data_IF_925621131360
#
_entry.id   IF_925621131360
#
_cell.length_a   1.000
_cell.length_b   1.000
_cell.length_c   1.000
_cell.angle_alpha   90.00
_cell.angle_beta   90.00
_cell.angle_gamma   90.00
#
_symmetry.space_group_name_H-M   'P 1'
#
loop_
_entity.id
_entity.type
_entity.pdbx_description
1 polymer ?
#
# COMPACT_ATOMS: atom_id res chain seq x y z
N UNK A 1 -3.51 12.54 8.01
CA UNK A 1 -2.26 13.37 8.53
C UNK A 1 -1.07 12.57 8.82
N UNK A 2 0.02 12.03 7.82
CA UNK A 2 1.09 11.16 8.00
C UNK A 2 1.99 11.49 8.85
N UNK A 3 2.77 10.66 9.47
CA UNK A 3 3.98 10.61 10.46
C UNK A 3 5.16 9.92 10.41
N UNK A 4 6.34 10.06 10.71
CA UNK A 4 7.71 9.09 11.00
C UNK A 4 7.31 7.85 11.08
N UNK A 5 7.49 6.94 9.91
CA UNK A 5 7.26 5.18 10.68
C UNK A 5 8.88 5.00 11.05
N UNK A 6 9.29 3.67 11.95
CA UNK A 6 10.35 3.21 12.18
C UNK A 6 10.63 2.31 11.40
N UNK A 7 12.41 1.64 11.64
CA UNK A 7 12.72 0.61 10.39
C UNK A 7 12.38 -0.50 10.64
N UNK A 8 11.83 -0.57 12.18
CA UNK A 8 11.44 -2.07 12.99
C UNK A 8 9.61 -2.13 12.23
N UNK A 9 8.98 -0.85 12.36
CA UNK A 9 7.22 -1.31 12.24
C UNK A 9 7.57 -2.07 10.73
N UNK A 10 8.52 -1.42 9.72
CA UNK A 10 8.85 -1.90 8.23
C UNK A 10 9.37 -3.53 8.14
N UNK A 11 10.60 -3.68 9.06
CA UNK A 11 10.48 -5.23 8.74
C UNK A 11 9.46 -5.82 9.36
N UNK A 12 9.19 -5.56 10.59
CA UNK A 12 7.72 -6.55 11.42
C UNK A 12 6.45 -6.80 10.01
N UNK A 13 6.22 -5.69 9.08
CA UNK A 13 5.48 -5.73 8.07
C UNK A 13 5.57 -6.66 7.07
N UNK A 14 6.83 -6.35 6.42
CA UNK A 14 7.70 -7.44 5.80
C UNK A 14 7.55 -8.70 6.39
N UNK A 15 7.87 -9.14 7.28
CA UNK A 15 7.83 -10.31 8.14
C UNK A 15 6.44 -11.02 8.23
N UNK A 16 5.27 -10.01 8.22
CA UNK A 16 4.06 -10.75 8.33
C UNK A 16 3.46 -11.26 6.44
N UNK A 17 4.06 -9.88 5.90
CA UNK A 17 3.81 -10.18 4.40
C UNK A 17 4.25 -11.42 3.79
N UNK A 18 5.86 -11.65 4.07
CA UNK A 18 6.57 -13.40 4.00
C UNK A 18 7.09 -12.33 2.59
N UNK A 19 7.28 -11.04 2.39
CA UNK A 19 7.98 -10.67 1.47
C UNK A 19 8.34 -8.97 1.52
N UNK A 20 9.23 -8.62 1.15
CA UNK A 20 10.15 -7.63 0.95
C UNK A 20 9.36 -6.24 0.70
N UNK A 21 9.09 -4.91 1.16
CA UNK A 21 8.63 -3.73 0.02
C UNK A 21 9.49 -3.28 -0.96
N UNK A 22 8.95 -2.53 -1.56
CA UNK A 22 10.12 -2.01 -2.77
C UNK A 22 10.42 -0.73 -2.06
N UNK A 23 11.55 -0.44 -2.50
CA UNK A 23 12.86 0.65 -1.74
C UNK A 23 12.16 1.84 -1.80
N UNK A 24 11.62 2.39 -2.64
CA UNK A 24 11.08 3.77 -3.14
C UNK A 24 10.05 3.90 -1.92
N UNK A 25 9.00 2.95 -1.49
CA UNK A 25 7.70 3.06 -1.36
C UNK A 25 8.38 2.97 0.44
N UNK A 26 9.47 2.07 0.89
CA UNK A 26 9.70 1.50 2.35
C UNK A 26 10.59 2.98 2.47
N UNK A 27 10.74 4.05 1.92
CA UNK A 27 11.68 5.19 2.57
C UNK A 27 10.75 6.40 2.01
N UNK A 28 9.20 6.55 1.29
CA UNK A 28 8.14 7.09 1.23
C UNK A 28 7.62 7.24 2.70
N UNK A 29 7.37 5.72 3.67
CA UNK A 29 6.43 5.54 4.53
C UNK A 29 6.99 5.66 5.47
N UNK A 30 8.63 5.72 5.59
CA UNK A 30 9.51 6.29 7.08
C UNK A 30 9.17 7.96 7.06
N UNK A 31 9.07 8.88 6.05
CA UNK A 31 9.17 9.47 6.17
C UNK A 31 7.79 10.18 6.26
N UNK A 32 6.86 9.38 5.74
CA UNK A 32 5.31 10.01 5.24
C UNK A 32 4.30 8.90 5.43
N UNK A 33 4.35 7.91 7.04
CA UNK A 33 3.04 6.79 7.15
C UNK A 33 2.06 6.68 6.23
N UNK A 34 1.37 6.72 5.54
CA UNK A 34 -0.11 7.17 4.85
C UNK A 34 0.35 8.04 4.36
N UNK A 35 -1.08 9.08 4.24
CA UNK A 35 -1.04 10.00 3.23
C UNK A 35 -1.35 10.62 1.59
N UNK A 36 -1.61 10.79 1.05
CA UNK A 36 -2.42 10.86 -0.25
C UNK A 36 -1.32 10.93 -1.39
N UNK A 37 -1.59 10.45 -2.43
CA UNK A 37 -1.19 10.16 -3.75
C UNK A 37 -2.21 10.80 -4.93
N UNK A 38 -1.17 11.52 -5.89
CA UNK A 38 -2.05 12.04 -7.25
C UNK A 38 -1.26 11.16 -8.25
N UNK A 39 -2.47 10.95 -9.06
CA UNK A 39 -2.03 10.57 -10.76
C UNK A 39 -3.08 11.52 -11.57
N UNK A 40 -3.02 11.35 -13.12
CA UNK A 40 -3.86 11.98 -13.58
C UNK A 40 -5.17 11.68 -13.79
N UNK A 41 -5.07 10.90 -13.43
CA UNK A 41 -6.98 10.25 -13.37
C UNK A 41 -7.39 10.51 -11.76
N UNK A 42 -6.41 10.06 -11.11
CA UNK A 42 -7.32 9.56 -9.51
C UNK A 42 -6.47 10.42 -8.67
N UNK A 43 -7.27 10.80 -7.45
CA UNK A 43 -6.42 10.83 -5.88
C UNK A 43 -6.62 9.44 -5.16
N UNK A 44 -5.98 9.57 -4.49
CA UNK A 44 -5.22 8.14 -3.99
C UNK A 44 -4.90 8.16 -2.35
N UNK A 45 -5.77 7.81 -1.50
CA UNK A 45 -5.50 7.73 0.22
C UNK A 45 -4.75 6.49 0.20
N UNK A 46 -3.43 6.92 1.11
CA UNK A 46 -2.49 5.89 1.04
C UNK A 46 -2.80 5.28 2.26
N UNK A 47 -2.88 3.45 2.16
CA UNK A 47 -2.45 3.04 3.45
C UNK A 47 -1.55 3.26 4.31
N UNK A 48 -1.26 3.49 5.42
CA UNK A 48 -0.23 3.25 6.65
C UNK A 48 0.28 1.92 6.72
N UNK A 49 1.16 1.89 6.89
CA UNK A 49 1.68 0.64 7.21
C UNK A 49 1.08 0.96 9.10
N UNK A 50 1.32 -0.32 9.44
CA UNK A 50 0.70 -1.05 11.05
C UNK A 50 2.09 -0.25 11.95
N UNK A 51 1.51 0.82 12.91
CA UNK A 51 2.39 1.24 14.10
C UNK A 51 1.49 0.96 15.14
N UNK A 52 2.59 -0.10 15.92
CA UNK A 52 2.41 -0.62 17.28
C UNK A 52 2.71 -0.01 18.38
N UNK A 53 3.98 1.12 18.19
CA UNK A 53 4.20 1.67 19.46
C UNK A 53 3.77 2.10 19.94
N UNK A 54 2.80 2.54 20.70
CA UNK A 54 1.61 3.44 21.01
C UNK A 54 0.08 3.38 20.84
N UNK A 55 -0.42 3.48 21.57
CA UNK A 55 -2.05 3.43 21.71
C UNK A 55 -2.68 3.63 20.88
N UNK A 56 -2.25 5.14 20.32
CA UNK A 56 -2.85 6.96 19.59
C UNK A 56 -2.43 6.44 17.75
N UNK A 57 -1.06 5.38 17.66
CA UNK A 57 -0.71 5.48 16.61
C UNK A 57 -1.31 4.00 16.05
N UNK A 58 -1.30 2.99 16.74
CA UNK A 58 -2.04 2.15 16.80
C UNK A 58 -3.41 2.01 16.08
N UNK A 59 -4.25 2.91 17.04
CA UNK A 59 -5.52 3.22 16.58
C UNK A 59 -5.51 4.27 14.77
N UNK A 60 -4.74 5.29 14.67
CA UNK A 60 -4.50 5.62 13.48
C UNK A 60 -4.15 4.61 12.03
N UNK A 61 -3.47 3.05 12.67
CA UNK A 61 -3.12 3.10 11.67
C UNK A 61 -3.70 1.28 11.55
N UNK A 62 -4.89 1.48 12.30
CA UNK A 62 -5.89 0.50 12.12
C UNK A 62 -6.34 -0.07 10.46
N UNK A 63 -6.64 0.61 9.63
CA UNK A 63 -6.91 0.09 8.37
C UNK A 63 -5.32 0.82 7.67
N UNK A 64 -4.06 -0.40 7.87
CA UNK A 64 -3.36 -0.61 7.62
C UNK A 64 -2.95 -1.29 6.55
N UNK A 65 -1.96 -1.41 5.54
CA UNK A 65 -1.90 -2.05 4.48
C UNK A 65 -2.45 -3.51 3.78
N UNK A 66 -1.83 -4.16 5.29
CA UNK A 66 -2.41 -6.05 5.18
C UNK A 66 -4.01 -5.98 5.71
N UNK A 67 -4.38 -4.99 6.31
CA UNK A 67 -5.93 -5.16 6.63
C UNK A 67 -6.77 -5.06 5.40
N UNK A 68 -6.33 -3.88 5.05
CA UNK A 68 -7.03 -3.12 3.44
C UNK A 68 -7.19 -4.40 2.53
N UNK A 69 -5.32 -4.40 2.56
CA UNK A 69 -5.72 -6.30 1.36
C UNK A 69 -6.19 -7.29 1.66
N UNK A 70 -6.81 -7.32 3.07
CA UNK A 70 -7.41 -9.03 3.66
C UNK A 70 -9.39 -7.78 3.31
N UNK A 71 -9.30 -6.79 3.27
CA UNK A 71 -10.77 -6.84 3.10
C UNK A 71 -10.88 -6.61 1.31
N UNK A 72 -9.74 -6.24 0.59
CA UNK A 72 -9.47 -6.21 -0.54
C UNK A 72 -10.33 -8.46 -1.31
N UNK A 73 -9.96 -9.16 -0.96
CA UNK A 73 -10.44 -10.56 -1.03
C UNK A 73 -11.66 -10.31 -0.94
N UNK A 74 -12.62 -9.82 -0.20
CA UNK A 74 -14.09 -9.97 -0.17
C UNK A 74 -14.50 -9.71 -1.44
N UNK A 75 -13.89 -8.88 -2.55
CA UNK A 75 -14.67 -8.77 -3.79
C UNK A 75 -14.06 -10.19 -5.00
N UNK A 76 -13.57 -10.94 -4.50
CA UNK A 76 -13.69 -12.30 -5.06
C UNK A 76 -13.00 -12.80 -5.84
N UNK A 77 -12.31 -11.11 -6.77
CA UNK A 77 -11.57 -11.23 -8.04
C UNK A 77 -9.99 -10.89 -7.77
N UNK A 78 -9.87 -10.19 -6.48
CA UNK A 78 -8.83 -9.72 -6.11
C UNK A 78 -7.15 -10.59 -6.15
N UNK A 79 -6.15 -10.25 -6.47
CA UNK A 79 -5.11 -10.82 -6.82
C UNK A 79 -3.97 -11.39 -5.58
N UNK A 80 -4.23 -12.89 -5.60
CA UNK A 80 -3.61 -13.91 -4.29
C UNK A 80 -2.07 -13.02 -4.20
N UNK A 81 -1.31 -12.59 -5.03
CA UNK A 81 0.20 -11.77 -5.17
C UNK A 81 -0.01 -10.46 -5.09
N UNK A 82 -1.37 -9.62 -5.42
CA UNK A 82 -1.09 -8.35 -4.96
C UNK A 82 -1.25 -8.01 -3.26
N UNK A 83 -0.73 -6.54 -3.39
CA UNK A 83 -0.92 -5.77 -2.11
C UNK A 83 -1.38 -4.66 -1.74
N UNK A 84 -2.55 -3.96 -1.48
CA UNK A 84 -3.14 -3.04 -1.64
C UNK A 84 -2.53 -1.99 -0.69
N UNK A 85 -2.32 -1.12 -1.43
CA UNK A 85 -1.63 0.28 -0.54
C UNK A 85 -1.76 1.61 -0.64
N UNK A 86 -2.77 1.85 -1.66
CA UNK A 86 -4.17 2.79 -1.50
C UNK A 86 -5.65 2.54 -1.84
N UNK A 87 -6.11 3.56 -1.61
CA UNK A 87 -7.75 3.59 -2.70
C UNK A 87 -7.96 5.32 -3.24
N UNK A 88 -8.79 4.98 -4.33
CA UNK A 88 -9.54 6.34 -4.86
C UNK A 88 -10.44 6.62 -4.12
N UNK A 89 -11.12 5.51 -3.31
CA UNK A 89 -12.66 5.89 -2.48
C UNK A 89 -14.00 5.64 -2.95
N UNK A 90 -13.47 4.41 -4.43
CA UNK A 90 -14.57 4.57 -5.62
C UNK A 90 -14.65 2.90 -5.75
N UNK A 91 -13.35 2.51 -5.18
CA UNK A 91 -13.31 0.98 -4.80
C UNK A 91 -11.65 0.24 -5.52
N UNK A 92 -11.25 0.77 -6.71
CA UNK A 92 -10.03 0.68 -7.05
C UNK A 92 -8.59 0.87 -6.05
N UNK A 93 -8.29 0.20 -6.33
CA UNK A 93 -6.66 0.11 -5.20
C UNK A 93 -5.49 -0.03 -5.71
N UNK A 94 -5.04 1.20 -5.64
CA UNK A 94 -2.87 0.74 -5.99
C UNK A 94 -2.88 -0.30 -5.30
N UNK A 95 -1.79 -0.53 -6.00
CA UNK A 95 -1.29 -2.56 -5.89
C UNK A 95 0.18 -2.39 -6.05
N UNK A 96 0.89 -3.47 -5.40
CA UNK A 96 1.83 -3.87 -5.45
C UNK A 96 1.96 -5.45 -5.65
N UNK A 97 2.40 -5.85 -7.02
CA UNK A 97 2.33 -7.39 -7.28
C UNK A 97 4.04 -7.90 -6.54
N UNK A 98 3.57 -9.41 -5.59
CA UNK A 98 4.37 -10.30 -5.48
C UNK A 98 5.14 -10.99 -6.33
N UNK A 99 6.24 -11.21 -6.37
CA UNK A 99 7.34 -12.13 -6.96
C UNK A 99 8.35 -12.83 -5.90
N UNK A 100 7.44 -13.78 -5.40
CA UNK A 100 8.35 -14.99 -4.53
C UNK A 100 8.70 -13.89 -3.07
N UNK A 101 10.04 -13.44 -2.65
CA UNK A 101 9.97 -13.00 -1.49
C UNK A 101 10.27 -11.48 -1.60
N UNK A 102 9.54 -10.68 -3.00
CA UNK A 102 9.49 -9.70 -3.00
C UNK A 102 8.60 -8.79 -3.54
N UNK A 103 8.47 -7.48 -3.42
CA UNK A 103 7.38 -7.16 -4.38
C UNK A 103 8.25 -6.40 -5.22
N UNK A 104 7.26 -6.31 -6.21
CA UNK A 104 7.50 -5.46 -7.52
C UNK A 104 7.97 -4.42 -8.10
N UNK A 105 9.04 -3.23 -7.93
CA UNK A 105 8.55 -2.25 -7.70
C UNK A 105 7.92 -1.31 -8.61
N UNK A 106 6.96 -1.66 -9.88
CA UNK A 106 5.75 -1.21 -10.28
C UNK A 106 5.08 -1.40 -9.64
N UNK A 107 4.04 0.27 -9.73
CA UNK A 107 2.80 0.15 -9.35
C UNK A 107 1.68 0.02 -10.62
N UNK A 108 0.83 -0.62 -9.82
CA UNK A 108 -0.73 -0.77 -10.91
C UNK A 108 -1.71 -0.57 -9.89
N UNK A 109 -2.73 -0.48 -11.19
CA UNK A 109 -3.82 0.08 -10.65
C UNK A 109 -4.78 -1.78 -10.71
N UNK A 110 -5.56 -1.96 -9.50
CA UNK A 110 -6.38 -3.19 -9.60
C UNK A 110 -7.96 -2.46 -9.51
N UNK A 111 -8.71 -2.56 -10.63
CA UNK A 111 -9.91 -2.30 -11.23
C UNK A 111 -10.84 -3.37 -10.80
N UNK A 112 -11.80 -2.73 -9.57
CA UNK A 112 -12.60 -3.66 -8.51
C UNK A 112 -13.58 -4.14 -9.73
N UNK A 113 -14.49 -3.45 -10.64
CA UNK A 113 -15.48 -3.98 -11.43
C UNK A 113 -15.41 -5.04 -12.14
N UNK A 114 -13.43 -5.25 -12.67
CA UNK A 114 -12.96 -5.91 -13.79
C UNK A 114 -12.12 -7.41 -13.37
N UNK A 115 -11.88 -6.88 -12.43
CA UNK A 115 -10.39 -7.44 -11.61
C UNK A 115 -9.24 -7.14 -11.87
N UNK A 116 -9.19 -6.52 -13.05
CA UNK A 116 -8.09 -6.81 -13.66
C UNK A 116 -7.14 -5.21 -13.11
N UNK A 117 -5.69 -5.78 -13.42
CA UNK A 117 -4.83 -5.03 -13.13
C UNK A 117 -4.04 -4.27 -14.31
N UNK A 118 -4.09 -3.07 -14.07
CA UNK A 118 -2.92 -1.85 -14.93
C UNK A 118 -2.02 -1.39 -14.73
N UNK A 119 -0.48 -1.48 -15.30
CA UNK A 119 0.40 -0.60 -14.80
C UNK A 119 -0.09 0.95 -14.70
N UNK A 120 0.47 1.61 -13.48
CA UNK A 120 -0.03 3.10 -13.03
C UNK A 120 1.59 3.41 -13.32
N UNK A 121 2.67 2.39 -12.89
CA UNK A 121 4.14 3.83 -12.76
C UNK A 121 4.92 2.27 -12.46
N UNK A 122 6.14 2.97 -13.25
CA UNK A 122 7.24 2.19 -13.40
C UNK A 122 7.93 1.79 -11.73
N UNK A 123 7.17 2.63 -11.17
CA UNK A 123 8.28 2.89 -9.41
C UNK A 123 6.71 3.52 -8.87
N UNK A 124 7.17 3.59 -7.21
CA UNK A 124 6.38 4.61 -6.38
C UNK A 124 7.21 5.55 -6.28
N UNK A 125 8.34 6.08 -6.80
CA UNK A 125 8.61 7.39 -6.70
C UNK A 125 8.48 8.51 -7.93
N UNK A 126 7.79 7.66 -8.92
CA UNK A 126 7.02 8.45 -9.96
C UNK A 126 5.87 9.06 -9.71
N UNK A 127 5.33 8.80 -8.47
CA UNK A 127 3.60 9.00 -7.98
C UNK A 127 3.86 10.50 -7.16
N UNK A 128 3.12 11.16 -7.58
CA UNK A 128 3.48 12.48 -6.53
C UNK A 128 2.65 12.54 -5.43
N UNK A 129 3.02 12.94 -4.39
CA UNK A 129 2.67 13.04 -3.05
C UNK A 129 2.19 13.81 -2.89
N UNK A 130 1.47 14.40 -2.04
CA UNK A 130 0.26 15.52 -1.46
C UNK A 130 0.99 16.26 0.09
#
# INVERSE_FOLDING_TARGET
>A
MAFNLTEEQLVNTELELGARLPHDYRESMKTDNGGEATTEEDDWELYPIKDNSDRKRLARTCNHIIAETKSCFGFGNFPHNALAIASNGLGDQMVFLKESAQFKPEVYIWLHETGETQLLASSFAKLEKL
#
